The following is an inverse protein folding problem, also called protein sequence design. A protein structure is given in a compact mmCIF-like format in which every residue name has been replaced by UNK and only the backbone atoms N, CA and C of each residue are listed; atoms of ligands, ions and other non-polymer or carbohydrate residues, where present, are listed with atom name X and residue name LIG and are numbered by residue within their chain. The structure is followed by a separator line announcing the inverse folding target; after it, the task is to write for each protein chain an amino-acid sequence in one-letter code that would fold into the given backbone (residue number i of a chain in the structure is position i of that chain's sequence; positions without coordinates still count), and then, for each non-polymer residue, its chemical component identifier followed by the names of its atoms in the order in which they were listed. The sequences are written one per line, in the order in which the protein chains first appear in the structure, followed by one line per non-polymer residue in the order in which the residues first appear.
data_IF_597184157742
#
_entry.id   IF_597184157742
#
_cell.length_a   1.000
_cell.length_b   1.000
_cell.length_c   1.000
_cell.angle_alpha   90.00
_cell.angle_beta   90.00
_cell.angle_gamma   90.00
#
_symmetry.space_group_name_H-M   'P 1'
#
loop_
_entity.id
_entity.type
_entity.pdbx_description
1 polymer ?
#
# COMPACT_ATOMS: atom_id res chain seq x y z
N UNK A 1 -14.63 21.71 -15.15
CA UNK A 1 -13.80 20.38 -15.83
C UNK A 1 -12.45 20.11 -14.80
N UNK A 2 -12.25 19.79 -14.05
CA UNK A 2 -10.92 19.12 -13.49
C UNK A 2 -11.71 18.56 -12.29
N UNK A 3 -11.15 17.76 -12.46
CA UNK A 3 -11.60 16.37 -11.04
C UNK A 3 -10.39 15.60 -10.57
N UNK A 4 -10.07 16.25 -9.14
CA UNK A 4 -8.91 15.98 -8.28
C UNK A 4 -9.54 14.92 -7.61
N UNK A 5 -9.17 13.79 -6.96
CA UNK A 5 -9.84 13.03 -6.25
C UNK A 5 -8.84 12.44 -5.26
N UNK A 6 -8.88 12.13 -4.01
CA UNK A 6 -8.86 12.12 -2.87
C UNK A 6 -8.83 11.10 -2.49
N UNK A 7 -7.83 10.00 -1.90
CA UNK A 7 -7.78 8.90 -1.41
C UNK A 7 -7.26 9.02 -0.15
N UNK A 8 -8.63 8.14 0.93
CA UNK A 8 -8.45 8.12 2.30
C UNK A 8 -7.22 6.72 2.42
N UNK A 9 -6.50 7.06 3.32
CA UNK A 9 -5.79 5.73 4.30
C UNK A 9 -5.87 6.21 5.84
N UNK A 10 -6.28 5.31 6.22
CA UNK A 10 -6.81 5.23 7.67
C UNK A 10 -5.36 5.76 9.04
N UNK A 11 -5.99 6.96 9.42
CA UNK A 11 -5.92 7.43 10.33
C UNK A 11 -6.02 8.76 10.39
N UNK A 12 -7.44 9.42 10.72
CA UNK A 12 -7.51 11.29 10.90
C UNK A 12 -7.54 11.95 9.73
N UNK A 13 -6.46 11.56 8.83
CA UNK A 13 -6.21 12.87 7.59
C UNK A 13 -7.04 12.16 6.14
N UNK A 14 -7.53 13.00 6.21
CA UNK A 14 -7.92 12.96 4.93
C UNK A 14 -6.79 14.03 3.58
N UNK A 15 -6.00 13.40 2.66
CA UNK A 15 -4.85 14.04 2.13
C UNK A 15 -5.68 14.13 0.77
N UNK A 16 -6.46 15.68 0.45
CA UNK A 16 -6.88 16.21 -1.04
C UNK A 16 -7.41 17.29 -1.03
N UNK A 17 -7.28 18.45 -1.57
CA UNK A 17 -8.04 19.46 -2.43
C UNK A 17 -9.09 19.76 -1.81
N UNK A 18 -10.11 18.59 -1.61
CA UNK A 18 -11.76 18.99 -1.66
C UNK A 18 -12.20 19.42 -0.40
N UNK A 19 -11.53 19.62 0.88
CA UNK A 19 -11.88 19.79 1.85
C UNK A 19 -12.67 21.28 2.03
N UNK A 20 -13.70 21.24 1.65
CA UNK A 20 -14.48 21.73 2.17
C UNK A 20 -15.03 22.37 3.29
N UNK A 21 -14.73 23.69 4.03
CA UNK A 21 -15.09 23.72 5.63
C UNK A 21 -16.21 23.28 5.86
N UNK A 22 -16.67 22.39 7.10
CA UNK A 22 -18.19 22.28 7.04
C UNK A 22 -18.56 20.85 6.67
N UNK A 23 -18.10 20.31 5.31
CA UNK A 23 -18.60 18.37 4.81
C UNK A 23 -17.21 18.01 5.52
N UNK A 24 -18.30 17.00 6.24
CA UNK A 24 -17.63 15.60 6.47
C UNK A 24 -17.37 14.73 5.09
N UNK A 25 -16.06 14.49 5.35
CA UNK A 25 -15.08 13.84 4.09
C UNK A 25 -15.50 12.35 4.09
N UNK A 26 -16.55 12.02 2.46
CA UNK A 26 -17.18 10.43 2.59
C UNK A 26 -15.85 9.71 1.85
N UNK A 27 -15.27 8.62 2.53
CA UNK A 27 -14.44 7.83 1.84
C UNK A 27 -15.02 7.14 -0.20
N UNK A 28 -14.02 7.42 -0.73
CA UNK A 28 -14.32 6.92 -1.97
C UNK A 28 -14.57 5.35 -2.40
N UNK A 29 -13.23 4.82 -1.58
CA UNK A 29 -13.65 3.16 -1.88
C UNK A 29 -13.33 2.67 -0.42
N UNK A 30 -13.50 1.24 0.03
CA UNK A 30 -13.14 0.61 1.09
C UNK A 30 -12.07 -0.64 0.58
N UNK A 31 -10.72 -0.30 1.03
CA UNK A 31 -10.14 -1.52 0.46
C UNK A 31 -10.12 -2.59 1.28
N UNK A 32 -10.73 -3.57 1.46
CA UNK A 32 -10.74 -4.93 2.03
C UNK A 32 -9.93 -5.68 1.97
N UNK A 33 -9.75 -6.58 2.52
CA UNK A 33 -8.63 -8.09 2.47
C UNK A 33 -8.06 -8.55 3.57
N UNK A 34 -7.15 -7.90 4.06
CA UNK A 34 -6.53 -8.17 5.58
C UNK A 34 -7.30 -8.62 5.99
N UNK A 35 -6.62 -9.65 6.91
CA UNK A 35 -7.06 -10.46 7.98
C UNK A 35 -6.52 -10.06 9.56
N UNK A 36 -5.47 -9.17 9.39
CA UNK A 36 -4.19 -8.79 10.80
C UNK A 36 -4.46 -7.21 10.23
N UNK A 37 -4.16 -6.54 11.76
CA UNK A 37 -4.21 -4.80 11.47
C UNK A 37 -2.48 -4.74 10.24
N UNK A 38 -3.52 -3.58 9.43
CA UNK A 38 -2.59 -2.91 8.70
C UNK A 38 -1.77 -2.07 9.68
N UNK A 39 -0.07 -2.45 9.32
CA UNK A 39 1.19 -1.83 9.60
C UNK A 39 1.79 -1.17 8.85
N UNK A 40 1.24 -0.59 7.25
CA UNK A 40 2.31 -0.28 6.29
C UNK A 40 1.40 0.31 5.04
N UNK A 41 1.24 1.48 4.63
CA UNK A 41 0.76 1.44 3.24
C UNK A 41 1.48 2.67 2.26
N UNK A 42 1.33 2.41 1.01
CA UNK A 42 2.10 3.21 0.21
C UNK A 42 1.04 3.27 -1.36
N UNK A 43 1.14 4.72 -1.69
CA UNK A 43 0.05 5.29 -3.34
C UNK A 43 0.95 5.71 -4.06
N UNK A 44 0.60 4.99 -5.34
CA UNK A 44 0.74 5.84 -6.67
C UNK A 44 0.00 6.78 -6.96
N UNK A 45 -0.27 7.89 -7.08
CA UNK A 45 -1.09 9.02 -7.87
C UNK A 45 -1.09 8.40 -9.27
N UNK A 46 0.18 8.52 -9.80
CA UNK A 46 0.79 8.15 -11.50
C UNK A 46 0.05 6.89 -11.83
N UNK A 47 -0.49 6.00 -10.68
CA UNK A 47 -0.54 4.50 -11.34
C UNK A 47 -1.75 4.08 -10.59
N UNK A 48 -2.97 5.28 -10.03
CA UNK A 48 -3.99 4.67 -9.24
C UNK A 48 -3.93 3.35 -8.39
N UNK A 49 -2.58 3.03 -7.97
CA UNK A 49 -2.35 1.61 -7.04
C UNK A 49 -2.18 2.32 -5.32
N UNK A 50 -2.70 1.56 -4.58
CA UNK A 50 -2.75 1.31 -3.20
C UNK A 50 -2.12 0.26 -3.07
N UNK A 51 -0.66 0.28 -2.16
CA UNK A 51 -0.65 -0.92 -1.25
C UNK A 51 -0.52 -0.80 0.00
N UNK A 52 -0.55 -1.90 1.02
CA UNK A 52 -1.20 -2.14 1.87
C UNK A 52 -0.45 -3.55 2.36
N UNK A 53 0.23 -3.85 3.78
CA UNK A 53 0.84 -4.52 4.27
C UNK A 53 0.17 -4.10 5.73
N UNK A 54 0.12 -5.54 6.64
CA UNK A 54 -0.15 -5.96 7.29
C UNK A 54 0.75 -6.98 8.80
N UNK A 55 0.41 -6.78 9.87
CA UNK A 55 1.48 -7.69 11.01
C UNK A 55 1.04 -9.18 10.77
N UNK A 56 0.60 -9.38 10.03
CA UNK A 56 0.90 -11.45 9.13
C UNK A 56 1.93 -11.48 8.24
N UNK A 57 2.65 -10.41 7.29
CA UNK A 57 2.92 -10.04 6.29
C UNK A 57 2.30 -10.57 5.09
N UNK A 58 1.42 -10.35 5.39
CA UNK A 58 0.37 -10.09 3.88
C UNK A 58 0.33 -8.33 3.27
N UNK A 59 1.02 -8.06 1.81
CA UNK A 59 0.70 -7.03 1.02
C UNK A 59 -0.24 -7.32 0.32
N UNK A 60 -1.22 -6.36 0.19
CA UNK A 60 -2.08 -6.51 -1.24
C UNK A 60 -2.19 -5.19 -1.96
N UNK A 61 -2.43 -5.12 -3.10
CA UNK A 61 -2.27 -4.14 -4.08
C UNK A 61 -3.65 -3.84 -4.51
N UNK A 62 -4.32 -2.62 -4.92
CA UNK A 62 -5.71 -2.44 -4.86
C UNK A 62 -5.21 -0.98 -6.09
N UNK A 63 -6.61 -1.16 -7.07
CA UNK A 63 -6.93 0.27 -7.54
C UNK A 63 -6.84 1.25 -6.59
N UNK A 64 -7.27 2.63 -7.02
CA UNK A 64 -7.74 3.78 -6.05
C UNK A 64 -9.42 3.12 -6.06
N UNK A 65 -10.11 2.60 -7.22
CA UNK A 65 -11.25 2.79 -7.26
C UNK A 65 -11.98 1.37 -6.31
N UNK A 66 -11.18 0.48 -5.56
CA UNK A 66 -11.20 -0.45 -4.89
C UNK A 66 -10.91 -1.91 -5.10
N UNK A 67 -10.63 -2.23 -6.63
CA UNK A 67 -10.09 -3.18 -6.98
C UNK A 67 -9.18 -4.23 -6.56
N UNK A 68 -9.39 -5.09 -5.89
CA UNK A 68 -8.02 -6.17 -5.37
C UNK A 68 -7.30 -6.67 -6.53
N UNK A 69 -6.29 -5.99 -6.87
CA UNK A 69 -5.27 -6.82 -7.85
C UNK A 69 -4.49 -7.87 -7.99
N UNK A 70 -3.86 -7.94 -6.11
CA UNK A 70 -3.10 -8.74 -6.04
C UNK A 70 -2.58 -8.97 -4.77
N UNK A 71 -1.76 -9.91 -4.39
CA UNK A 71 -1.25 -10.58 -2.80
C UNK A 71 -0.50 -10.86 -3.01
N UNK A 72 0.71 -10.73 -1.81
CA UNK A 72 1.70 -11.15 -1.68
C UNK A 72 1.48 -11.88 -0.50
N UNK A 73 2.30 -13.00 0.36
CA UNK A 73 1.96 -13.58 1.86
C UNK A 73 3.29 -13.29 2.24
N UNK A 74 3.79 -12.90 3.53
CA UNK A 74 4.76 -12.52 3.92
C UNK A 74 4.88 -13.44 5.00
N UNK A 75 6.03 -13.92 6.33
CA UNK A 75 5.64 -14.70 7.23
C UNK A 75 6.03 -13.77 8.65
N UNK A 76 5.75 -12.61 7.96
CA UNK A 76 6.58 -11.47 9.42
C UNK A 76 5.97 -10.35 9.19
N UNK A 77 5.67 -9.01 9.91
CA UNK A 77 4.95 -7.93 10.46
C UNK A 77 5.78 -7.08 8.85
N UNK A 78 4.72 -6.19 7.97
CA UNK A 78 5.24 -5.53 7.04
C UNK A 78 5.98 -3.75 7.83
N UNK A 79 6.73 -3.86 8.08
CA UNK A 79 7.48 -2.59 8.35
C UNK A 79 6.86 -1.28 7.63
N UNK A 80 7.73 -1.56 6.63
CA UNK A 80 7.34 -0.50 5.50
C UNK A 80 7.52 -0.73 3.94
N UNK A 81 6.28 0.27 3.25
CA UNK A 81 6.10 -0.05 1.62
C UNK A 81 6.58 1.39 1.13
N UNK A 82 7.18 1.23 -0.37
CA UNK A 82 7.42 2.28 -1.11
C UNK A 82 7.03 1.89 -2.85
N UNK A 83 6.81 2.20 -3.44
CA UNK A 83 6.69 2.48 -4.37
C UNK A 83 6.90 3.44 -5.51
N UNK A 84 8.05 2.99 -6.60
CA UNK A 84 8.79 3.73 -7.76
C UNK A 84 8.11 4.11 -8.84
N UNK A 85 8.07 5.14 -9.82
CA UNK A 85 7.20 5.28 -10.83
C UNK A 85 7.39 4.38 -11.69
N UNK A 86 8.46 3.39 -11.78
CA UNK A 86 8.62 2.52 -13.01
C UNK A 86 8.00 0.82 -12.19
N UNK A 87 7.11 1.43 -11.14
CA UNK A 87 6.26 0.35 -10.92
C UNK A 87 6.95 -0.74 -10.40
N UNK A 88 7.87 -0.37 -9.84
CA UNK A 88 9.23 -1.46 -8.51
C UNK A 88 8.28 -1.16 -6.98
N UNK A 89 7.85 -1.99 -6.35
CA UNK A 89 7.73 -2.09 -5.00
C UNK A 89 8.66 -2.45 -4.49
N UNK A 90 9.25 -2.11 -3.12
CA UNK A 90 10.20 -2.40 -2.33
C UNK A 90 9.05 -2.32 -1.28
N UNK A 91 9.45 -4.00 -0.06
CA UNK A 91 8.68 -4.16 1.33
C UNK A 91 9.68 -4.47 1.81
N UNK A 92 9.91 -4.13 3.18
CA UNK A 92 10.40 -4.02 4.22
C UNK A 92 9.85 -5.30 5.48
N UNK A 93 10.00 -6.25 5.93
CA UNK A 93 9.29 -7.15 7.01
C UNK A 93 10.50 -7.21 8.19
N UNK A 94 9.64 -7.08 9.20
CA UNK A 94 10.86 -6.19 10.03
C UNK A 94 11.83 -5.61 9.89
N UNK A 95 13.38 -5.72 10.67
CA UNK A 95 14.31 -5.06 10.87
C UNK A 95 15.69 -5.48 10.00
N UNK A 96 15.35 -6.79 9.43
CA UNK A 96 16.18 -7.89 8.47
C UNK A 96 16.04 -8.37 7.34
N UNK A 97 14.86 -8.02 6.84
CA UNK A 97 14.53 -8.25 5.46
C UNK A 97 13.86 -7.38 3.90
N UNK A 98 14.33 -7.47 3.42
CA UNK A 98 13.59 -6.29 2.07
C UNK A 98 13.56 -7.27 0.79
N UNK A 99 12.19 -7.05 0.42
CA UNK A 99 11.76 -8.06 -1.10
C UNK A 99 11.64 -6.73 -2.10
N UNK A 100 12.34 -7.05 -3.25
CA UNK A 100 11.38 -6.10 -4.01
C UNK A 100 10.85 -6.89 -5.37
N UNK A 101 9.90 -6.46 -5.74
CA UNK A 101 8.84 -6.84 -6.06
C UNK A 101 8.52 -5.88 -7.76
N UNK A 102 7.82 -6.29 -8.56
CA UNK A 102 7.12 -5.68 -9.36
C UNK A 102 5.63 -5.92 -9.30
N UNK A 103 5.08 -4.78 -10.03
CA UNK A 103 3.51 -4.47 -10.14
C UNK A 103 3.06 -5.71 -10.95
N UNK A 104 3.81 -6.13 -11.96
CA UNK A 104 3.79 -7.98 -12.69
C UNK A 104 4.01 -9.08 -11.93
N UNK A 105 4.06 -9.12 -11.23
CA UNK A 105 4.37 -10.20 -10.07
C UNK A 105 5.67 -11.23 -10.05
N UNK A 106 6.95 -10.47 -11.16
CA UNK A 106 8.11 -11.17 -10.55
C UNK A 106 8.73 -10.74 -9.49
N UNK A 107 8.83 -11.58 -8.57
CA UNK A 107 10.17 -11.65 -7.39
C UNK A 107 11.30 -11.12 -7.95
N UNK A 108 12.07 -10.25 -8.10
CA UNK A 108 13.39 -9.58 -8.66
C UNK A 108 14.33 -9.72 -7.51
N UNK A 109 14.39 -9.33 -6.55
CA UNK A 109 15.20 -10.07 -5.75
C UNK A 109 14.88 -10.01 -4.31
N UNK A 110 15.82 -10.90 -3.59
CA UNK A 110 15.48 -11.02 -1.44
C UNK A 110 16.75 -10.81 -1.21
N UNK A 111 16.93 -9.80 -0.44
CA UNK A 111 18.30 -9.57 0.45
C UNK A 111 17.56 -9.71 1.95
N UNK A 112 17.91 -11.04 2.67
CA UNK A 112 17.98 -11.45 3.98
C UNK A 112 19.31 -10.27 4.68
N UNK A 113 19.44 -9.87 5.46
CA UNK A 113 20.85 -9.88 6.57
C UNK A 113 21.10 -11.01 7.22
N UNK A 114 21.52 -12.23 6.88
CA UNK A 114 22.24 -13.33 8.28
C UNK A 114 21.94 -12.18 9.23
N UNK A 115 21.88 -12.50 10.32
CA UNK A 115 22.33 -12.24 11.78
C UNK A 115 23.17 -13.30 12.03
N UNK A 116 24.35 -13.46 12.58
CA UNK A 116 25.42 -14.37 12.65
C UNK A 116 25.03 -14.44 14.43
#
# INVERSE_FOLDING_TARGET
MDRGEVVVLQQGFVAGDYNTPGETPSPRAILTGHEAAISALAVSAEHGLVLSGCEDGTILMHTTAGELLRRWNGKQRVSQLLMSRECVVMAIYGHHRFITLTTTANQLDEAATDEK
#
